data_IF_932406616830
#
_entry.id   IF_932406616830
#
_cell.length_a   1.000
_cell.length_b   1.000
_cell.length_c   1.000
_cell.angle_alpha   90.00
_cell.angle_beta   90.00
_cell.angle_gamma   90.00
#
_symmetry.space_group_name_H-M   'P 1'
#
loop_
_entity.id
_entity.type
_entity.pdbx_description
1 polymer ?
#
# COMPACT_ATOMS: atom_id res chain seq x y z
N UNK A 1 8.59 10.61 -13.20
CA UNK A 1 8.94 9.69 -11.58
C UNK A 1 7.53 10.19 -10.35
N UNK A 2 7.99 12.26 -9.85
CA UNK A 2 7.43 12.70 -9.34
C UNK A 2 5.68 12.86 -9.47
N UNK A 3 5.65 13.26 -10.74
CA UNK A 3 4.57 13.45 -11.41
C UNK A 3 3.23 12.48 -11.20
N UNK A 4 3.87 11.02 -11.14
CA UNK A 4 2.87 10.20 -10.77
C UNK A 4 2.39 9.98 -9.45
N UNK A 5 3.35 9.82 -8.95
CA UNK A 5 3.04 10.38 -7.46
C UNK A 5 2.23 11.45 -7.11
N UNK A 6 2.46 12.39 -7.50
CA UNK A 6 1.48 13.87 -7.36
C UNK A 6 0.16 13.64 -7.47
N UNK A 7 -0.37 12.62 -8.98
CA UNK A 7 -1.26 12.57 -9.55
C UNK A 7 -2.14 11.65 -8.40
N UNK A 8 -1.66 10.65 -8.18
CA UNK A 8 -1.81 9.92 -6.75
C UNK A 8 -2.29 10.08 -5.62
N UNK A 9 -1.67 11.43 -5.08
CA UNK A 9 -1.53 12.32 -3.79
C UNK A 9 -2.50 13.61 -3.76
N UNK A 10 -2.71 13.78 -5.06
CA UNK A 10 -3.06 15.55 -5.30
C UNK A 10 -4.70 15.56 -4.77
N UNK A 11 -5.65 14.51 -4.39
CA UNK A 11 -6.96 14.80 -4.40
C UNK A 11 -7.47 14.37 -2.92
N UNK A 12 -6.39 14.77 -2.14
CA UNK A 12 -7.28 14.59 -0.73
C UNK A 12 -6.98 15.88 0.44
N UNK A 13 -8.28 16.99 -0.67
CA UNK A 13 -8.83 18.24 -0.19
C UNK A 13 -10.38 17.85 0.44
N UNK A 14 -10.28 17.90 1.89
CA UNK A 14 -11.60 17.78 2.33
C UNK A 14 -12.21 16.17 3.00
N UNK A 15 -11.99 16.48 4.10
CA UNK A 15 -12.95 16.93 5.42
C UNK A 15 -12.62 15.66 6.28
N UNK A 16 -12.07 17.02 7.70
CA UNK A 16 -11.92 16.88 9.04
C UNK A 16 -13.16 16.01 9.99
N UNK A 17 -13.82 15.62 9.38
CA UNK A 17 -15.15 14.95 9.79
C UNK A 17 -15.44 13.15 9.86
N UNK A 18 -14.42 12.34 9.17
CA UNK A 18 -14.14 10.97 8.76
C UNK A 18 -13.23 10.56 9.87
N UNK A 19 -13.80 10.48 11.20
CA UNK A 19 -13.08 10.37 12.18
C UNK A 19 -12.66 8.62 12.21
N UNK A 20 -12.70 7.76 11.32
CA UNK A 20 -13.21 6.17 11.32
C UNK A 20 -12.34 5.05 10.63
N UNK A 21 -11.62 5.39 9.30
CA UNK A 21 -10.82 4.37 8.95
C UNK A 21 -9.24 4.85 8.18
N UNK A 22 -8.25 4.34 9.29
CA UNK A 22 -6.81 4.52 8.62
C UNK A 22 -6.49 3.36 7.71
N UNK A 23 -5.96 4.08 6.55
CA UNK A 23 -5.89 3.24 5.18
C UNK A 23 -4.02 3.09 4.64
N UNK A 24 -3.73 2.32 4.78
CA UNK A 24 -2.24 2.12 4.12
C UNK A 24 -2.00 2.05 2.55
N UNK A 25 -1.75 3.36 2.03
CA UNK A 25 -1.25 3.41 0.62
C UNK A 25 -0.19 3.24 0.26
N UNK A 26 0.10 1.89 -0.42
CA UNK A 26 1.28 0.97 -1.35
C UNK A 26 1.63 1.07 -2.55
N UNK A 27 2.41 2.05 -3.23
CA UNK A 27 3.25 2.12 -4.31
C UNK A 27 4.39 1.89 -5.08
N UNK A 28 4.44 0.61 -5.61
CA UNK A 28 5.73 0.10 -6.45
C UNK A 28 5.86 0.57 -7.57
N UNK A 29 7.12 1.26 -8.22
CA UNK A 29 7.27 1.31 -9.50
C UNK A 29 8.34 0.84 -9.66
N UNK A 30 8.62 0.52 -11.19
CA UNK A 30 9.68 0.04 -11.67
C UNK A 30 9.77 0.33 -13.00
N UNK A 31 11.10 0.21 -13.16
CA UNK A 31 11.45 0.37 -14.65
C UNK A 31 10.88 -0.65 -15.82
N UNK A 32 10.69 -0.70 -17.17
CA UNK A 32 10.71 -1.75 -17.82
C UNK A 32 11.31 -3.09 -18.11
N UNK A 33 12.64 -2.84 -17.80
CA UNK A 33 14.16 -3.15 -18.25
C UNK A 33 14.09 -4.87 -16.89
N UNK A 34 13.69 -5.57 -16.87
CA UNK A 34 13.82 -7.04 -16.31
C UNK A 34 13.52 -7.34 -15.15
N UNK A 35 11.89 -6.79 -14.95
CA UNK A 35 11.10 -7.32 -14.20
C UNK A 35 9.95 -8.23 -14.34
N UNK A 36 9.92 -9.46 -14.22
CA UNK A 36 8.43 -9.84 -15.00
C UNK A 36 7.29 -9.72 -14.01
N UNK A 37 6.19 -9.99 -14.54
CA UNK A 37 5.03 -9.33 -13.96
C UNK A 37 4.48 -10.65 -12.82
N UNK A 38 5.48 -11.75 -12.66
CA UNK A 38 4.68 -12.58 -11.41
C UNK A 38 6.38 -11.74 -9.77
N UNK A 39 7.07 -11.76 -10.45
CA UNK A 39 7.93 -11.11 -9.61
C UNK A 39 6.88 -9.82 -8.83
N UNK A 40 6.27 -9.14 -9.44
CA UNK A 40 5.60 -7.89 -8.64
C UNK A 40 4.32 -8.82 -7.97
N UNK A 41 4.07 -9.65 -8.82
CA UNK A 41 2.80 -10.37 -8.19
C UNK A 41 3.30 -10.80 -6.48
N UNK A 42 4.50 -11.90 -6.38
CA UNK A 42 5.63 -12.43 -5.20
C UNK A 42 5.73 -11.24 -4.09
N UNK A 43 6.20 -10.34 -4.62
CA UNK A 43 6.56 -9.22 -3.93
C UNK A 43 5.36 -8.35 -3.08
N UNK A 44 4.07 -8.64 -3.81
CA UNK A 44 2.99 -7.93 -3.65
C UNK A 44 2.64 -8.82 -2.27
N UNK A 45 2.31 -10.10 -2.50
CA UNK A 45 2.44 -11.14 -1.60
C UNK A 45 3.09 -11.21 -0.20
N UNK A 46 3.91 -11.03 -0.23
CA UNK A 46 5.21 -10.71 1.04
C UNK A 46 4.94 -9.47 1.33
N UNK A 47 4.59 -8.41 0.63
CA UNK A 47 4.64 -7.15 1.59
C UNK A 47 3.20 -6.93 2.32
N UNK A 48 2.47 -7.92 1.68
CA UNK A 48 0.97 -7.67 2.15
C UNK A 48 1.06 -8.90 3.72
N UNK A 49 1.73 -10.13 3.58
CA UNK A 49 1.96 -11.01 4.73
C UNK A 49 2.75 -10.19 5.90
N UNK A 50 4.34 -9.02 5.58
CA UNK A 50 4.81 -8.59 6.34
C UNK A 50 3.52 -7.57 6.94
N UNK A 51 3.08 -6.40 6.81
CA UNK A 51 1.82 -5.79 6.71
C UNK A 51 0.97 -6.11 8.10
N UNK A 52 0.58 -7.39 7.50
CA UNK A 52 -0.38 -8.34 8.39
C UNK A 52 0.23 -8.63 9.51
N UNK A 53 1.75 -8.65 9.89
CA UNK A 53 2.48 -8.97 10.90
C UNK A 53 2.46 -7.77 12.17
N UNK A 54 2.19 -6.34 11.31
CA UNK A 54 2.11 -5.53 12.30
C UNK A 54 0.77 -4.69 12.34
N UNK A 55 -0.06 -5.11 11.84
CA UNK A 55 -1.39 -4.61 11.45
C UNK A 55 -2.59 -5.06 11.34
N UNK A 56 -3.61 -5.66 12.02
CA UNK A 56 -4.80 -6.06 11.17
C UNK A 56 -5.60 -5.40 10.23
N UNK A 57 -5.31 -6.08 9.01
CA UNK A 57 -5.51 -5.31 7.73
C UNK A 57 -7.02 -6.43 7.07
N UNK A 58 -7.85 -5.40 6.23
CA UNK A 58 -8.97 -6.17 5.52
C UNK A 58 -8.42 -6.65 4.08
N UNK A 59 -8.51 -8.00 4.36
CA UNK A 59 -7.94 -8.77 2.93
C UNK A 59 -9.18 -8.65 1.57
N UNK A 60 -10.81 -8.52 2.30
CA UNK A 60 -11.47 -8.49 1.34
C UNK A 60 -11.85 -7.06 0.81
N UNK A 61 -11.01 -6.00 1.27
CA UNK A 61 -11.56 -4.70 0.91
C UNK A 61 -10.15 -4.06 0.10
N UNK A 62 -9.07 -5.09 0.46
CA UNK A 62 -7.76 -4.91 -0.58
C UNK A 62 -7.87 -4.05 -1.64
N UNK A 63 -7.51 -2.95 -2.46
CA UNK A 63 -7.88 -3.13 -3.42
C UNK A 63 -6.40 -3.10 -4.33
N UNK A 64 -5.84 -3.50 -5.28
CA UNK A 64 -4.79 -3.15 -6.05
C UNK A 64 -5.34 -3.13 -7.63
N UNK A 65 -4.40 -2.00 -8.13
CA UNK A 65 -4.50 -1.63 -9.49
C UNK A 65 -2.75 -1.59 -9.85
N UNK A 66 -2.66 -2.39 -10.93
CA UNK A 66 -1.48 -2.55 -11.73
C UNK A 66 -1.23 -1.43 -12.90
N UNK A 67 -0.73 -0.51 -13.33
CA UNK A 67 -0.07 0.40 -14.14
C UNK A 67 0.75 0.51 -14.78
N UNK A 68 0.70 0.08 -16.07
CA UNK A 68 1.51 -0.17 -17.13
C UNK A 68 1.92 0.97 -18.08
N UNK A 69 2.38 1.30 -18.89
CA UNK A 69 2.63 2.04 -19.57
C UNK A 69 4.09 2.01 -20.52
N UNK A 70 4.66 2.45 -21.81
CA UNK A 70 5.52 2.10 -22.38
C UNK A 70 6.98 1.66 -21.81
N UNK A 71 6.92 2.57 -20.79
CA UNK A 71 8.57 2.37 -20.23
C UNK A 71 8.40 2.25 -18.48
N UNK A 72 7.26 1.81 -17.82
CA UNK A 72 7.06 1.54 -16.85
C UNK A 72 6.13 1.00 -16.09
N UNK A 73 6.23 0.25 -15.18
CA UNK A 73 5.09 -0.62 -14.54
C UNK A 73 5.02 -0.38 -12.96
N UNK A 74 4.12 0.28 -12.57
CA UNK A 74 3.67 0.61 -11.23
C UNK A 74 2.46 -0.20 -10.62
N UNK A 75 2.80 -0.71 -9.30
CA UNK A 75 1.34 -1.77 -8.49
C UNK A 75 0.98 -0.54 -7.40
N UNK A 76 -0.34 -0.37 -7.89
CA UNK A 76 -0.64 0.88 -6.36
C UNK A 76 -1.37 -0.22 -5.71
N UNK A 77 -1.15 -0.39 -4.12
CA UNK A 77 -2.21 -1.49 -3.16
C UNK A 77 -2.92 -0.50 -2.44
N UNK A 78 -4.26 -0.62 -2.31
CA UNK A 78 -4.96 0.43 -0.72
C UNK A 78 -5.15 -0.42 -0.05
N UNK A 79 -4.66 -0.59 1.14
CA UNK A 79 -5.02 -1.91 2.31
C UNK A 79 -5.66 -0.95 3.44
N UNK A 80 -6.63 -1.55 3.85
CA UNK A 80 -7.42 -0.59 4.85
C UNK A 80 -7.01 -1.19 5.98
N UNK A 81 -6.68 -0.90 6.67
CA UNK A 81 -6.20 -0.77 8.17
C UNK A 81 -7.24 -0.84 9.44
N UNK A 82 -7.60 -2.48 9.31
CA UNK A 82 -8.78 -2.77 10.95
C UNK A 82 -8.11 -1.83 12.04
N UNK A 83 -6.89 -2.66 13.04
CA UNK A 83 -6.19 -2.23 14.26
C UNK A 83 -4.83 -2.36 13.83
N UNK A 84 -3.96 -1.30 14.79
CA UNK A 84 -2.56 -1.43 14.61
C UNK A 84 -2.35 -2.82 15.53
N UNK A 85 -1.84 -3.70 15.21
CA UNK A 85 -1.32 -4.83 16.24
C UNK A 85 -0.01 -3.50 17.57
N UNK A 86 -0.64 -3.79 18.70
CA UNK A 86 0.22 -3.09 19.58
C UNK A 86 0.81 -4.18 20.11
N UNK A 87 2.13 -3.64 19.56
CA UNK A 87 3.40 -4.66 19.59
C UNK A 87 4.30 -3.66 20.74
N UNK A 88 3.13 -4.56 22.25
CA UNK A 88 3.65 -4.26 23.67
C UNK A 88 5.15 -4.32 24.25
N UNK A 89 5.87 -3.49 24.58
CA UNK A 89 7.23 -2.94 25.01
C UNK A 89 6.38 -2.31 25.93
N UNK A 90 5.65 -2.12 27.00
CA UNK A 90 5.70 -1.75 28.21
C UNK A 90 6.43 -2.55 29.48
N UNK A 91 8.27 -2.71 29.05
CA UNK A 91 9.10 -2.93 30.15
C UNK A 91 8.53 -2.35 31.21
N UNK A 92 8.24 -2.61 31.89
CA UNK A 92 7.59 -1.65 33.42
C UNK A 92 9.35 -2.29 34.04
N UNK A 93 10.09 -1.03 34.39
CA UNK A 93 10.83 -0.63 35.11
C UNK A 93 10.78 0.10 35.87
#
# INVERSE_FOLDING_TARGET
MLEFINRIFGRENHSSRNVAKERLRLVLVHDRAGVSPELLQTLRIELIQVISNYMEIDENALEVSLDSNESQVALVANIPVKKMKRTMQTETA
#
